data_IF_769870422593
#
_entry.id   IF_769870422593
#
_cell.length_a   1.000
_cell.length_b   1.000
_cell.length_c   1.000
_cell.angle_alpha   90.00
_cell.angle_beta   90.00
_cell.angle_gamma   90.00
#
_symmetry.space_group_name_H-M   'P 1'
#
loop_
_entity.id
_entity.type
_entity.pdbx_description
1 polymer ?
#
# COMPACT_ATOMS: atom_id res chain seq x y z
N UNK A 1 8.15 -4.93 -0.01
CA UNK A 1 8.27 -4.50 0.45
C UNK A 1 6.73 -3.33 0.52
N UNK A 2 6.26 -3.33 -1.00
CA UNK A 2 5.17 -2.51 -0.89
C UNK A 2 3.84 -3.29 -0.38
N UNK A 3 3.79 -4.55 -0.84
CA UNK A 3 3.05 -5.35 0.22
C UNK A 3 2.77 -5.10 1.75
N UNK A 4 3.85 -4.20 2.58
CA UNK A 4 3.48 -3.59 3.85
C UNK A 4 1.77 -2.83 4.14
N UNK A 5 1.63 -1.81 2.63
CA UNK A 5 0.62 -1.27 2.91
C UNK A 5 -0.27 -2.13 2.23
N UNK A 6 -0.39 -3.05 1.47
CA UNK A 6 -0.88 -3.51 0.75
C UNK A 6 -2.15 -4.57 1.79
N UNK A 7 -1.37 -5.07 2.52
CA UNK A 7 -1.81 -5.94 3.71
C UNK A 7 -2.16 -5.64 4.77
N UNK A 8 -1.34 -4.89 5.18
CA UNK A 8 -1.56 -4.63 6.79
C UNK A 8 -2.46 -2.98 7.37
N UNK A 9 -3.61 -3.39 7.70
CA UNK A 9 -4.27 -1.81 7.64
C UNK A 9 -3.89 -1.46 9.23
N UNK A 10 -2.83 -1.94 9.97
CA UNK A 10 -2.71 -0.96 10.94
C UNK A 10 -1.17 -0.17 10.51
N UNK A 11 -1.20 1.28 10.69
CA UNK A 11 0.44 1.33 10.81
C UNK A 11 1.15 1.64 12.06
N UNK A 12 0.88 1.09 13.08
CA UNK A 12 1.68 0.75 14.10
C UNK A 12 2.40 -0.74 13.44
N UNK A 13 1.57 -1.78 12.94
CA UNK A 13 1.99 -2.87 12.22
C UNK A 13 2.87 -2.86 11.16
N UNK A 14 2.89 -1.94 10.23
CA UNK A 14 3.60 -1.34 9.22
C UNK A 14 5.03 -0.77 10.06
N UNK A 15 4.52 0.01 10.65
CA UNK A 15 6.09 0.56 11.42
C UNK A 15 6.72 -0.26 12.04
N UNK A 16 6.15 -1.31 12.76
CA UNK A 16 7.00 -2.79 13.37
C UNK A 16 7.50 -3.49 12.35
N UNK A 17 7.09 -3.69 11.56
CA UNK A 17 7.50 -4.57 10.00
C UNK A 17 8.76 -3.48 9.94
N UNK A 18 8.61 -2.66 9.33
CA UNK A 18 10.03 -1.43 8.59
C UNK A 18 11.00 -1.49 9.57
N UNK A 19 10.82 -1.40 11.39
CA UNK A 19 12.69 -1.94 11.81
C UNK A 19 12.34 -3.04 11.98
N UNK A 20 11.82 -4.00 11.94
CA UNK A 20 12.18 -5.21 11.89
C UNK A 20 13.14 -5.54 10.85
N UNK A 21 12.33 -5.43 9.62
CA UNK A 21 13.24 -5.41 8.19
C UNK A 21 14.39 -4.51 8.06
N UNK A 22 14.72 -3.48 9.12
CA UNK A 22 15.81 -2.40 8.98
C UNK A 22 16.22 -1.65 7.79
N UNK A 23 14.58 -1.65 7.33
CA UNK A 23 14.69 -0.66 6.13
C UNK A 23 15.27 0.73 5.83
N UNK A 24 16.12 1.13 4.89
CA UNK A 24 16.48 2.08 4.62
C UNK A 24 15.48 3.14 4.28
N UNK A 25 15.28 4.55 4.53
CA UNK A 25 14.44 5.66 3.89
C UNK A 25 14.28 5.15 2.78
N UNK A 26 15.33 5.62 1.81
CA UNK A 26 15.33 5.28 0.51
C UNK A 26 14.45 3.58 0.00
N UNK A 27 14.54 2.46 0.58
CA UNK A 27 13.80 1.54 0.43
C UNK A 27 12.39 1.89 0.95
N UNK A 28 12.23 2.67 1.91
CA UNK A 28 10.67 2.57 2.57
C UNK A 28 9.98 3.75 1.23
N UNK A 29 10.46 4.86 1.01
CA UNK A 29 9.96 5.54 -0.30
C UNK A 29 9.74 4.65 -1.57
N UNK A 30 10.79 4.28 -2.06
CA UNK A 30 10.34 2.84 -2.97
C UNK A 30 9.34 2.19 -3.01
N UNK A 31 9.11 1.45 -1.91
CA UNK A 31 7.71 0.63 -1.01
C UNK A 31 6.73 1.56 -1.51
N UNK A 32 6.36 2.49 -0.91
CA UNK A 32 5.28 3.16 -0.67
C UNK A 32 5.09 3.99 -2.11
N UNK A 33 5.68 3.92 -2.94
CA UNK A 33 5.89 4.09 -4.86
C UNK A 33 5.36 3.39 -5.14
N UNK A 34 5.79 2.19 -5.16
CA UNK A 34 5.11 1.16 -5.95
C UNK A 34 3.43 0.25 -5.01
N UNK A 35 3.14 0.77 -3.74
CA UNK A 35 2.04 0.79 -3.37
C UNK A 35 0.72 1.65 -3.89
N UNK A 36 1.63 3.02 -4.27
CA UNK A 36 0.44 4.01 -5.15
C UNK A 36 0.71 3.29 -6.16
N UNK A 37 1.47 2.83 -6.84
CA UNK A 37 0.92 2.34 -8.61
C UNK A 37 0.19 1.18 -8.54
N UNK A 38 0.06 0.30 -7.62
CA UNK A 38 -0.49 -1.17 -7.53
C UNK A 38 -2.11 -0.64 -7.09
N UNK A 39 -2.04 0.68 -5.75
CA UNK A 39 -3.47 1.13 -5.47
C UNK A 39 -4.21 1.51 -7.18
N UNK A 40 -3.56 2.49 -7.30
CA UNK A 40 -4.23 3.10 -8.77
C UNK A 40 -4.41 2.31 -9.51
N UNK A 41 -3.76 1.05 -10.09
CA UNK A 41 -3.82 0.47 -11.36
C UNK A 41 -5.04 -0.80 -11.00
N UNK A 42 -4.95 -1.03 -9.27
CA UNK A 42 -6.35 -1.55 -9.04
C UNK A 42 -7.46 -1.31 -9.16
N UNK A 43 -7.50 0.53 -8.52
CA UNK A 43 -8.57 1.06 -8.39
C UNK A 43 -9.26 1.51 -9.75
N UNK A 44 -8.55 2.09 -10.90
CA UNK A 44 -8.69 2.32 -12.30
C UNK A 44 -9.25 1.14 -13.06
N UNK A 45 -8.58 -0.24 -13.14
CA UNK A 45 -9.24 -1.58 -13.38
C UNK A 45 -10.32 -1.73 -12.63
N UNK A 46 -10.67 -1.56 -11.40
CA UNK A 46 -11.54 -2.03 -11.01
C UNK A 46 -13.19 -1.06 -10.92
N UNK A 47 -12.68 -0.03 -11.70
CA UNK A 47 -13.83 0.79 -11.71
C UNK A 47 -14.60 0.41 -12.64
N UNK A 48 -14.14 -0.38 -13.76
CA UNK A 48 -14.56 -0.80 -15.36
C UNK A 48 -15.07 -2.20 -15.09
N UNK A 49 -14.51 -3.38 -14.55
CA UNK A 49 -15.33 -4.66 -14.48
C UNK A 49 -14.67 -5.17 -13.10
N UNK A 50 -14.31 -4.72 -11.89
CA UNK A 50 -13.66 -5.98 -10.75
C UNK A 50 -13.85 -4.88 -9.61
N UNK A 51 -15.29 -5.04 -9.15
CA UNK A 51 -15.40 -3.83 -8.06
C UNK A 51 -14.25 -4.22 -6.51
N UNK A 52 -13.85 -6.01 -6.42
CA UNK A 52 -12.80 -6.11 -5.20
C UNK A 52 -11.51 -5.09 -5.82
N UNK A 53 -11.06 -5.40 -6.85
CA UNK A 53 -9.82 -4.50 -7.23
C UNK A 53 -10.20 -3.18 -6.94
N UNK A 54 -11.51 -2.72 -7.50
CA UNK A 54 -11.49 -1.18 -6.88
C UNK A 54 -11.47 -0.96 -5.35
N UNK A 55 -12.31 -2.24 -4.19
CA UNK A 55 -12.46 -2.17 -2.92
C UNK A 55 -10.46 -2.18 -2.66
N UNK A 56 -9.69 -3.24 -3.56
CA UNK A 56 -8.57 -3.06 -2.91
C UNK A 56 -7.52 -1.87 -3.15
N UNK A 57 -7.89 -1.23 -4.44
CA UNK A 57 -7.02 -0.29 -4.60
C UNK A 57 -7.53 1.29 -3.80
N UNK A 58 -8.72 1.59 -3.16
CA UNK A 58 -9.08 2.48 -2.64
C UNK A 58 -8.30 1.61 -0.98
N UNK A 59 -8.30 0.50 -0.62
CA UNK A 59 -7.89 0.17 0.75
C UNK A 59 -6.40 0.69 0.42
N UNK A 60 -5.95 0.18 -0.15
CA UNK A 60 -4.62 0.39 -0.42
C UNK A 60 -3.67 2.05 -0.23
N UNK A 61 -4.88 2.93 -1.11
CA UNK A 61 -4.34 4.37 -1.17
C UNK A 61 -5.01 5.25 0.20
N UNK A 62 -5.79 4.57 0.86
CA UNK A 62 -5.88 5.37 1.95
C UNK A 62 -5.23 4.90 3.00
N UNK A 63 -4.53 3.67 2.99
CA UNK A 63 -3.39 3.48 4.42
C UNK A 63 -1.88 3.83 3.56
N UNK A 64 -1.91 4.87 2.16
CA UNK A 64 -0.82 5.15 2.22
C UNK A 64 -0.86 7.17 2.38
N UNK A 65 -2.52 7.22 2.90
CA UNK A 65 -2.71 8.71 2.76
C UNK A 65 -2.71 9.09 4.65
N UNK A 66 -3.18 7.67 5.40
CA UNK A 66 -3.14 7.66 6.75
C UNK A 66 -1.52 7.48 7.09
N UNK A 67 -0.67 8.67 7.34
CA UNK A 67 0.74 8.72 8.32
C UNK A 67 0.52 8.13 9.72
#
# INVERSE_FOLDING_TARGET
>A
MAAIWMLFADAKVRQQITVEYSASEATLQRAKGWAVFFGAILLDTGLVGNPRYAAIGDKILRRIASL
#
